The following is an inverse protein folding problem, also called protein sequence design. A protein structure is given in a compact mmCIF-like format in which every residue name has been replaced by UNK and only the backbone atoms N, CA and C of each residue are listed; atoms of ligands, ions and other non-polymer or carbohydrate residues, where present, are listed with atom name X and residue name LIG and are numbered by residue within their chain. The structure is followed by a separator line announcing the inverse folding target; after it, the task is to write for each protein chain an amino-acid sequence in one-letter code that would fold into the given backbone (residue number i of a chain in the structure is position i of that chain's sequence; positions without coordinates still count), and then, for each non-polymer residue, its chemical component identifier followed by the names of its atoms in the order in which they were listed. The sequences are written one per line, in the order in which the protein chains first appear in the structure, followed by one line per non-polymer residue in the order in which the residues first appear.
data_IF_204072595266
#
_entry.id   IF_204072595266
#
_cell.length_a   1.000
_cell.length_b   1.000
_cell.length_c   1.000
_cell.angle_alpha   90.00
_cell.angle_beta   90.00
_cell.angle_gamma   90.00
#
_symmetry.space_group_name_H-M   'P 1'
#
loop_
_entity.id
_entity.type
_entity.pdbx_description
1 polymer ?
#
# COMPACT_ATOMS: atom_id res chain seq x y z
N UNK A 1 -4.89 6.17 -9.03
CA UNK A 1 -5.84 5.65 -8.89
C UNK A 1 -6.61 5.96 -9.97
N UNK A 2 -6.78 7.09 -10.08
CA UNK A 2 -7.42 7.96 -11.44
C UNK A 2 -7.09 7.35 -12.93
N UNK A 3 -5.96 7.46 -12.90
CA UNK A 3 -5.56 7.15 -14.53
C UNK A 3 -5.55 5.70 -14.87
N UNK A 4 -5.37 4.60 -13.91
CA UNK A 4 -5.80 3.22 -13.72
C UNK A 4 -7.02 2.74 -14.36
N UNK A 5 -8.39 3.39 -13.85
CA UNK A 5 -9.49 3.26 -13.90
C UNK A 5 -10.34 4.37 -15.26
N UNK A 6 -9.28 5.44 -15.81
CA UNK A 6 -9.48 5.97 -17.23
C UNK A 6 -9.04 5.71 -18.19
N UNK A 7 -7.62 4.75 -18.16
CA UNK A 7 -7.73 3.77 -18.88
C UNK A 7 -7.98 2.46 -19.51
N UNK A 8 -8.32 2.04 -17.90
CA UNK A 8 -9.55 0.47 -18.40
C UNK A 8 -10.82 1.41 -19.39
N UNK A 9 -11.49 2.70 -18.79
CA UNK A 9 -12.44 2.87 -19.46
C UNK A 9 -12.27 3.13 -20.91
N UNK A 10 -10.88 3.76 -21.54
CA UNK A 10 -10.70 4.00 -22.64
C UNK A 10 -10.40 2.67 -23.67
N UNK A 11 -9.82 1.66 -23.24
CA UNK A 11 -10.00 0.44 -23.54
C UNK A 11 -11.06 -0.26 -24.21
N UNK A 12 -11.68 -0.41 -22.81
CA UNK A 12 -13.65 -1.00 -23.64
C UNK A 12 -14.16 -0.11 -24.36
N UNK A 13 -13.67 1.20 -24.45
CA UNK A 13 -14.65 1.71 -25.46
C UNK A 13 -13.97 1.80 -26.92
N UNK A 14 -12.06 1.30 -26.94
CA UNK A 14 -11.69 1.32 -28.13
C UNK A 14 -12.30 -0.42 -28.63
N UNK A 15 -12.76 -1.31 -27.80
CA UNK A 15 -13.36 -2.75 -27.48
C UNK A 15 -14.65 -2.37 -28.19
N UNK A 16 -15.09 -1.66 -27.98
CA UNK A 16 -16.82 -1.86 -28.32
C UNK A 16 -16.83 -2.01 -29.84
N UNK A 17 -18.30 -2.06 -30.08
CA UNK A 17 -18.85 -1.81 -31.49
C UNK A 17 -17.55 -2.15 -32.83
N UNK A 18 -17.16 -3.35 -32.69
CA UNK A 18 -16.35 -3.93 -33.48
C UNK A 18 -15.09 -3.21 -33.43
N UNK A 19 -14.57 -1.80 -32.74
CA UNK A 19 -13.72 -0.96 -33.20
C UNK A 19 -12.13 -1.48 -33.37
N UNK A 20 -11.33 -1.55 -34.16
CA UNK A 20 -9.63 -2.42 -33.85
C UNK A 20 -8.75 -0.94 -33.55
N UNK A 21 -8.73 0.15 -34.65
CA UNK A 21 -7.58 0.81 -34.11
C UNK A 21 -8.10 2.24 -35.22
N UNK A 22 -8.15 3.42 -35.16
CA UNK A 22 -8.22 4.58 -36.35
C UNK A 22 -7.84 3.66 -37.52
N UNK A 23 -8.36 4.52 -38.26
CA UNK A 23 -7.75 4.74 -39.78
C UNK A 23 -6.36 5.57 -39.77
N UNK A 24 -5.17 5.14 -40.90
CA UNK A 24 -4.00 5.58 -41.09
C UNK A 24 -3.79 6.98 -40.65
N UNK A 25 -4.61 7.83 -41.46
CA UNK A 25 -4.32 9.06 -41.43
C UNK A 25 -4.99 9.98 -39.67
N UNK A 26 -6.33 9.49 -39.18
CA UNK A 26 -6.68 9.53 -37.63
C UNK A 26 -5.51 9.03 -37.08
N UNK A 27 -5.23 7.86 -36.92
CA UNK A 27 -4.13 7.10 -36.15
C UNK A 27 -2.69 7.93 -35.95
N UNK A 28 -2.03 8.58 -37.27
CA UNK A 28 -1.03 9.43 -37.07
C UNK A 28 -1.43 10.48 -36.53
N UNK A 29 -2.31 11.20 -36.63
CA UNK A 29 -2.77 12.53 -35.64
C UNK A 29 -3.22 12.09 -34.18
N UNK A 30 -3.83 10.95 -33.86
CA UNK A 30 -3.69 10.40 -32.45
C UNK A 30 -2.17 10.16 -31.65
N UNK A 31 -1.13 10.11 -32.53
CA UNK A 31 0.25 9.65 -31.89
C UNK A 31 0.77 11.08 -31.64
N UNK A 32 0.45 11.80 -32.99
CA UNK A 32 1.03 13.53 -32.61
C UNK A 32 0.46 13.76 -31.64
N UNK A 33 -0.72 13.97 -31.59
CA UNK A 33 -1.43 14.67 -30.40
C UNK A 33 -1.20 14.04 -28.55
N UNK A 34 -1.24 12.74 -28.71
CA UNK A 34 -0.26 12.11 -27.66
C UNK A 34 0.87 12.27 -27.52
N UNK A 35 2.11 12.67 -28.59
CA UNK A 35 3.23 13.08 -27.80
C UNK A 35 4.17 14.04 -27.91
N UNK A 36 2.61 14.95 -28.40
CA UNK A 36 2.90 16.84 -28.04
C UNK A 36 2.22 16.93 -26.89
N UNK A 37 1.35 16.31 -26.22
CA UNK A 37 0.63 16.47 -24.79
C UNK A 37 1.66 15.89 -23.99
N UNK A 38 2.65 14.51 -24.28
CA UNK A 38 3.63 14.61 -23.05
C UNK A 38 4.88 15.30 -22.97
N UNK A 39 5.42 16.31 -24.46
CA UNK A 39 6.04 17.32 -24.38
C UNK A 39 5.92 18.42 -23.60
N UNK A 40 4.59 18.65 -23.64
CA UNK A 40 4.35 20.32 -22.74
C UNK A 40 4.48 20.04 -21.50
N UNK A 41 4.55 19.24 -20.63
CA UNK A 41 4.72 19.26 -19.54
C UNK A 41 5.87 18.81 -19.37
N UNK A 42 6.91 18.66 -20.12
CA UNK A 42 8.02 19.05 -19.60
C UNK A 42 8.97 20.74 -19.06
N UNK A 43 7.94 21.23 -20.08
CA UNK A 43 9.03 22.68 -20.55
C UNK A 43 8.24 23.28 -18.98
N UNK A 44 7.53 23.06 -18.12
CA UNK A 44 7.47 23.38 -16.84
C UNK A 44 8.47 23.25 -15.63
N UNK A 45 9.37 23.11 -15.97
CA UNK A 45 10.98 22.82 -15.45
C UNK A 45 12.14 22.90 -15.96
N UNK A 46 12.96 24.23 -16.42
CA UNK A 46 14.30 24.54 -16.47
C UNK A 46 14.78 23.01 -17.79
N UNK A 47 15.06 23.89 -19.17
CA UNK A 47 15.98 23.58 -19.75
C UNK A 47 17.13 23.08 -19.65
N UNK A 48 18.38 21.84 -19.38
CA UNK A 48 19.41 22.17 -19.38
C UNK A 48 19.56 20.60 -20.39
N UNK A 49 19.37 20.47 -21.98
CA UNK A 49 20.68 20.82 -22.65
C UNK A 49 20.30 19.99 -24.09
N UNK A 50 20.33 20.55 -25.08
CA UNK A 50 20.95 20.56 -26.63
C UNK A 50 21.87 19.89 -26.49
N UNK A 51 22.51 18.54 -26.42
CA UNK A 51 23.56 18.33 -27.21
C UNK A 51 23.45 17.18 -27.79
N UNK A 52 23.87 17.58 -29.51
CA UNK A 52 23.88 16.90 -30.16
C UNK A 52 24.90 15.43 -30.16
N UNK A 53 24.72 14.31 -29.63
CA UNK A 53 25.35 13.36 -29.89
C UNK A 53 25.02 12.36 -31.05
N UNK A 54 25.84 12.27 -31.59
CA UNK A 54 26.63 11.87 -33.06
C UNK A 54 25.92 10.29 -33.02
N UNK A 55 25.81 9.62 -31.77
CA UNK A 55 25.82 8.31 -31.82
C UNK A 55 24.15 7.76 -31.32
N UNK A 56 23.73 7.04 -32.58
CA UNK A 56 22.63 6.51 -33.57
C UNK A 56 22.39 5.25 -32.52
N UNK A 57 22.46 4.50 -31.61
CA UNK A 57 22.66 3.23 -30.63
C UNK A 57 22.22 3.29 -29.45
N UNK A 58 21.14 2.74 -29.10
CA UNK A 58 20.85 2.90 -27.76
C UNK A 58 20.08 3.58 -26.64
N UNK A 59 19.82 4.70 -27.26
CA UNK A 59 18.79 5.60 -25.79
C UNK A 59 16.84 6.14 -26.36
N UNK A 60 16.88 5.90 -27.49
CA UNK A 60 15.48 6.34 -28.23
C UNK A 60 14.50 5.88 -28.10
N UNK A 61 14.34 4.36 -27.02
CA UNK A 61 13.45 3.81 -27.22
C UNK A 61 12.32 3.97 -26.31
N UNK A 62 12.58 5.02 -25.39
CA UNK A 62 11.71 5.78 -23.82
C UNK A 62 10.96 7.07 -24.55
N UNK A 63 11.85 7.74 -25.21
CA UNK A 63 10.98 9.16 -25.21
C UNK A 63 9.62 9.48 -26.42
N UNK A 64 9.41 8.61 -27.68
CA UNK A 64 8.19 8.43 -28.15
C UNK A 64 7.39 7.33 -27.62
N UNK A 65 6.32 7.45 -27.93
CA UNK A 65 5.33 6.43 -28.17
C UNK A 65 5.13 5.69 -29.52
N UNK A 66 5.17 4.49 -29.11
CA UNK A 66 5.12 3.15 -30.44
C UNK A 66 4.83 3.73 -31.26
N UNK A 67 5.09 4.03 -32.92
CA UNK A 67 4.62 4.42 -34.23
C UNK A 67 3.87 3.63 -34.24
N UNK A 68 2.20 4.11 -34.73
CA UNK A 68 1.18 3.61 -35.57
C UNK A 68 1.60 2.93 -36.65
N UNK A 69 1.31 1.34 -37.27
CA UNK A 69 1.77 1.36 -38.49
C UNK A 69 0.82 1.94 -39.64
N UNK A 70 1.89 2.82 -39.99
CA UNK A 70 0.89 3.82 -41.06
C UNK A 70 1.59 3.14 -42.36
N UNK A 71 1.18 3.65 -43.35
CA UNK A 71 1.30 3.65 -45.17
C UNK A 71 1.10 2.29 -45.40
N UNK A 72 2.30 1.57 -46.22
CA UNK A 72 1.69 -0.16 -46.56
C UNK A 72 2.00 -0.87 -45.32
N UNK A 73 2.39 -0.68 -44.69
CA UNK A 73 2.54 -1.39 -43.55
C UNK A 73 1.33 -1.86 -42.75
N UNK A 74 0.29 -0.72 -42.71
CA UNK A 74 -1.23 -0.75 -41.87
C UNK A 74 -2.10 -1.91 -42.67
N UNK A 75 -1.78 -2.41 -44.04
CA UNK A 75 -2.57 -3.14 -44.71
C UNK A 75 -2.44 -4.55 -44.60
N UNK A 76 -0.69 -4.58 -44.25
CA UNK A 76 -0.41 -5.92 -44.04
C UNK A 76 0.04 -6.58 -42.44
N UNK A 77 -0.67 -5.64 -41.61
CA UNK A 77 -0.64 -5.93 -40.49
C UNK A 77 -1.76 -6.49 -39.49
N UNK A 78 -2.11 -7.74 -38.92
CA UNK A 78 -3.25 -8.34 -38.80
C UNK A 78 -3.99 -7.59 -37.51
N UNK A 79 -5.10 -7.68 -37.63
CA UNK A 79 -6.17 -6.93 -36.53
C UNK A 79 -5.71 -6.75 -34.90
N UNK A 80 -5.32 -8.03 -34.90
CA UNK A 80 -4.54 -8.56 -33.52
C UNK A 80 -3.72 -7.64 -33.23
N UNK A 81 -2.38 -7.38 -34.40
CA UNK A 81 -1.37 -6.62 -34.43
C UNK A 81 -1.50 -5.56 -34.03
N UNK A 82 -2.94 -4.91 -34.70
CA UNK A 82 -3.27 -2.92 -34.74
C UNK A 82 -3.80 -2.58 -33.57
N UNK A 83 -4.28 -3.60 -32.74
CA UNK A 83 -5.25 -3.73 -31.47
C UNK A 83 -3.96 -3.38 -30.35
N UNK A 84 -2.99 -4.89 -30.25
CA UNK A 84 -1.51 -4.33 -29.52
C UNK A 84 -0.92 -2.96 -29.35
N UNK A 85 -0.96 -2.27 -30.62
CA UNK A 85 -0.27 -1.21 -30.94
C UNK A 85 -1.11 -0.05 -30.18
N UNK A 86 -1.87 -0.04 -30.65
CA UNK A 86 -3.19 0.87 -30.11
C UNK A 86 -2.73 0.75 -28.59
N UNK A 87 -3.03 -0.48 -28.23
CA UNK A 87 -2.83 -0.96 -26.03
C UNK A 87 -1.32 -0.01 -25.69
N UNK A 88 -0.19 -0.32 -26.45
CA UNK A 88 0.97 0.08 -26.26
C UNK A 88 0.90 1.90 -26.27
N UNK A 89 0.23 2.12 -27.20
CA UNK A 89 0.59 4.00 -27.15
C UNK A 89 -0.48 4.07 -26.24
N UNK A 90 -1.50 3.57 -25.75
CA UNK A 90 -2.37 3.81 -24.73
C UNK A 90 -1.18 3.59 -23.50
N UNK A 91 -1.17 2.79 -23.14
CA UNK A 91 0.31 2.64 -21.66
C UNK A 91 1.08 3.39 -22.08
N UNK A 92 1.98 4.26 -23.14
CA UNK A 92 2.50 5.20 -23.01
C UNK A 92 2.24 6.57 -22.60
N UNK A 93 1.02 6.63 -23.00
CA UNK A 93 0.23 7.99 -22.86
C UNK A 93 -0.02 7.91 -21.38
N UNK A 94 -0.68 6.67 -20.62
CA UNK A 94 -0.97 6.76 -19.14
C UNK A 94 0.31 7.02 -18.70
N UNK A 95 1.48 6.13 -18.98
CA UNK A 95 3.08 6.59 -18.13
C UNK A 95 3.50 8.07 -18.34
N UNK A 96 3.57 8.64 -19.57
CA UNK A 96 3.52 9.87 -19.68
C UNK A 96 2.59 11.23 -19.48
N UNK A 97 1.36 10.55 -18.74
CA UNK A 97 0.48 11.47 -18.01
C UNK A 97 -0.53 12.19 -19.50
N UNK A 98 -0.58 11.70 -20.65
CA UNK A 98 -1.00 12.21 -22.05
C UNK A 98 -2.55 11.00 -22.16
N UNK A 99 -2.54 10.93 -20.94
CA UNK A 99 -4.41 9.63 -21.05
C UNK A 99 -5.70 10.63 -21.67
N UNK A 100 -5.79 11.70 -20.82
CA UNK A 100 -6.92 12.73 -21.22
C UNK A 100 -6.90 13.11 -22.34
N UNK A 101 -6.03 13.34 -23.07
CA UNK A 101 -5.88 13.48 -24.46
C UNK A 101 -6.38 12.84 -25.17
N UNK A 102 -5.59 11.59 -24.65
CA UNK A 102 -5.82 10.43 -25.66
C UNK A 102 -6.93 9.72 -25.78
N UNK A 103 -7.96 9.93 -24.71
CA UNK A 103 -9.44 9.90 -24.45
C UNK A 103 -10.61 10.64 -25.19
N UNK A 104 -10.00 11.65 -24.95
CA UNK A 104 -10.78 13.11 -25.86
C UNK A 104 -10.80 12.77 -26.91
N UNK A 105 -9.37 12.44 -28.09
CA UNK A 105 -9.20 12.27 -29.38
C UNK A 105 -9.90 11.18 -29.52
N UNK A 106 -9.96 10.10 -29.13
CA UNK A 106 -10.62 8.44 -29.69
C UNK A 106 -11.78 8.51 -29.63
N UNK A 107 -12.55 9.17 -28.57
CA UNK A 107 -13.60 9.53 -28.35
C UNK A 107 -14.57 10.63 -29.59
N UNK A 108 -13.65 11.04 -30.10
CA UNK A 108 -13.70 12.17 -30.51
C UNK A 108 -13.88 11.97 -32.13
N UNK A 109 -13.40 10.59 -32.41
CA UNK A 109 -13.32 9.95 -33.98
C UNK A 109 -14.74 9.76 -34.32
N UNK A 110 -14.80 9.84 -35.76
CA UNK A 110 -15.59 9.60 -36.50
C UNK A 110 -16.05 8.11 -36.77
N UNK A 111 -16.82 7.44 -36.70
CA UNK A 111 -17.03 6.13 -37.30
C UNK A 111 -16.48 5.69 -38.41
N UNK A 112 -16.23 6.47 -39.30
CA UNK A 112 -15.60 6.25 -40.65
C UNK A 112 -14.16 6.25 -40.55
N UNK A 113 -13.40 6.68 -39.43
CA UNK A 113 -12.25 7.10 -39.27
C UNK A 113 -11.79 5.98 -38.17
N UNK A 114 -12.80 4.97 -38.15
CA UNK A 114 -12.17 3.68 -37.09
C UNK A 114 -12.13 2.41 -37.95
N UNK A 115 -11.11 1.45 -38.01
CA UNK A 115 -11.18 0.48 -38.76
C UNK A 115 -11.83 -0.54 -37.97
N UNK A 116 -12.62 -1.26 -38.00
CA UNK A 116 -13.43 -2.31 -37.36
C UNK A 116 -13.30 -4.10 -38.19
N UNK A 117 -13.30 -4.88 -37.15
CA UNK A 117 -13.26 -6.44 -37.59
C UNK A 117 -14.45 -6.61 -38.63
N UNK A 118 -13.91 -6.93 -40.02
CA UNK A 118 -14.74 -7.61 -40.70
C UNK A 118 -15.15 -8.73 -40.53
N UNK A 119 -14.72 -10.02 -39.60
CA UNK A 119 -15.69 -11.25 -39.39
C UNK A 119 -15.84 -11.34 -37.63
N UNK A 120 -16.85 -11.83 -37.46
CA UNK A 120 -17.45 -12.16 -36.22
C UNK A 120 -16.15 -12.38 -35.12
N UNK A 121 -15.00 -13.80 -36.03
CA UNK A 121 -14.58 -14.36 -35.31
C UNK A 121 -13.17 -14.02 -34.85
N UNK A 122 -12.79 -12.67 -35.54
CA UNK A 122 -11.45 -11.77 -34.91
C UNK A 122 -12.44 -11.11 -33.79
N UNK A 123 -13.76 -10.38 -33.26
CA UNK A 123 -14.20 -10.14 -32.10
C UNK A 123 -14.22 -11.01 -31.05
N UNK A 124 -14.36 -12.33 -30.96
CA UNK A 124 -14.11 -13.41 -30.29
C UNK A 124 -12.25 -13.34 -29.73
N UNK A 125 -11.40 -13.52 -30.71
CA UNK A 125 -10.01 -13.72 -29.99
C UNK A 125 -9.38 -11.91 -29.33
N UNK A 126 -9.76 -10.70 -29.80
CA UNK A 126 -10.00 -9.65 -29.53
C UNK A 126 -10.87 -9.32 -28.20
N UNK A 127 -11.56 -10.00 -27.76
CA UNK A 127 -12.35 -10.31 -26.69
C UNK A 127 -11.93 -11.44 -25.64
N UNK A 128 -11.13 -12.31 -25.92
CA UNK A 128 -10.30 -13.16 -25.26
C UNK A 128 -8.94 -12.28 -24.76
N UNK A 129 -8.42 -11.85 -25.71
CA UNK A 129 -7.01 -11.23 -25.21
C UNK A 129 -7.24 -10.18 -24.31
N UNK A 130 -8.87 -9.28 -24.13
CA UNK A 130 -9.20 -8.43 -23.14
C UNK A 130 -9.52 -8.80 -21.85
N UNK A 131 -9.88 -10.02 -21.90
CA UNK A 131 -10.29 -10.42 -20.72
C UNK A 131 -8.62 -11.07 -19.80
N UNK A 132 -7.95 -11.48 -20.89
CA UNK A 132 -6.59 -11.61 -20.14
C UNK A 132 -5.66 -10.30 -19.81
N UNK A 133 -5.62 -9.42 -20.63
CA UNK A 133 -5.64 -7.80 -20.65
C UNK A 133 -5.81 -7.50 -18.55
N UNK A 134 -7.22 -7.90 -18.61
CA UNK A 134 -7.88 -7.18 -17.17
C UNK A 134 -7.39 -8.27 -16.13
N UNK A 135 -7.17 -9.57 -16.10
CA UNK A 135 -6.43 -10.49 -15.55
C UNK A 135 -5.20 -9.76 -14.79
N UNK A 136 -3.98 -9.60 -16.07
CA UNK A 136 -2.39 -9.00 -15.90
C UNK A 136 -2.72 -6.90 -15.55
N UNK A 137 -3.62 -6.17 -15.98
CA UNK A 137 -3.62 -5.29 -15.32
C UNK A 137 -3.93 -5.16 -13.74
N UNK A 138 -4.90 -5.67 -13.26
CA UNK A 138 -5.38 -6.01 -11.83
C UNK A 138 -4.01 -6.85 -11.18
N UNK A 139 -3.80 -7.69 -11.44
CA UNK A 139 -2.25 -8.41 -11.36
C UNK A 139 -1.26 -7.46 -11.06
N UNK A 140 -1.14 -6.67 -11.42
CA UNK A 140 -0.24 -5.77 -11.68
C UNK A 140 -0.34 -4.60 -10.83
N UNK A 141 -2.13 -4.23 -10.45
CA UNK A 141 -2.32 -3.48 -9.88
C UNK A 141 -2.43 -3.88 -8.35
N UNK A 142 -2.34 -4.88 -8.34
CA UNK A 142 -1.83 -5.20 -6.79
C UNK A 142 -0.41 -5.72 -6.26
N UNK A 143 0.01 -5.91 -7.39
CA UNK A 143 1.70 -6.27 -7.77
C UNK A 143 2.28 -4.61 -7.18
N UNK A 144 1.74 -3.84 -8.10
CA UNK A 144 2.57 -2.14 -7.85
C UNK A 144 1.87 -1.23 -6.80
N UNK A 145 0.99 -1.86 -6.49
CA UNK A 145 0.47 -1.18 -4.67
C UNK A 145 0.72 -1.53 -3.54
N UNK A 146 1.19 -3.33 -3.52
CA UNK A 146 2.25 -3.89 -2.71
C UNK A 146 3.34 -3.42 -3.02
N UNK A 147 4.38 -3.11 -4.11
CA UNK A 147 5.27 -2.86 -4.27
C UNK A 147 5.61 -0.89 -3.67
N UNK A 148 4.55 -0.39 -4.10
CA UNK A 148 4.15 1.36 -2.96
C UNK A 148 4.23 1.29 -1.86
N UNK A 149 3.58 -0.02 -1.37
CA UNK A 149 3.35 0.24 0.07
C UNK A 149 4.81 -0.31 0.74
N UNK A 150 5.66 -1.65 0.19
CA UNK A 150 6.56 -1.46 0.43
C UNK A 150 7.79 -0.37 0.65
N UNK A 151 7.67 0.67 -0.27
CA UNK A 151 8.52 1.61 -1.06
C UNK A 151 7.86 2.51 0.15
N UNK A 152 6.83 2.89 0.05
CA UNK A 152 6.68 3.73 1.17
C UNK A 152 7.21 3.42 3.03
N UNK A 153 6.73 2.23 3.32
CA UNK A 153 7.21 1.49 4.23
C UNK A 153 8.41 1.74 4.52
N UNK A 154 9.61 1.48 3.18
CA UNK A 154 11.06 1.10 3.64
C UNK A 154 11.28 2.95 3.56
N UNK A 155 10.71 3.94 2.85
CA UNK A 155 11.26 4.93 2.95
C UNK A 155 10.39 6.17 4.12
N UNK A 156 9.60 5.29 5.00
CA UNK A 156 8.74 5.59 6.39
C UNK A 156 10.14 4.89 7.43
N UNK A 157 10.48 3.36 7.34
CA UNK A 157 11.89 3.27 7.47
C UNK A 157 12.96 3.72 7.52
N UNK A 158 13.44 4.35 6.60
CA UNK A 158 14.55 5.30 6.22
C UNK A 158 14.51 6.48 7.14
N UNK A 159 13.08 6.99 6.96
CA UNK A 159 12.56 8.32 7.66
C UNK A 159 13.09 8.19 8.87
N UNK A 160 12.64 7.17 9.54
CA UNK A 160 12.84 6.68 11.23
C UNK A 160 14.08 6.47 11.26
N UNK A 161 15.02 6.05 10.59
CA UNK A 161 16.39 5.59 10.94
C UNK A 161 17.24 6.97 10.58
N UNK A 162 16.19 7.95 9.79
CA UNK A 162 17.25 9.62 10.15
C UNK A 162 16.16 10.56 10.33
N UNK A 163 15.20 10.19 11.26
CA UNK A 163 14.63 11.22 12.08
C UNK A 163 15.78 11.34 13.50
N UNK A 164 15.98 12.46 13.85
CA UNK A 164 17.19 12.50 14.71
C UNK A 164 17.09 12.20 16.07
N UNK A 165 17.42 10.53 16.10
CA UNK A 165 18.10 9.83 17.55
C UNK A 165 18.29 11.33 18.31
N UNK A 166 17.58 11.99 19.15
CA UNK A 166 18.09 12.49 20.30
C UNK A 166 19.35 11.31 20.98
N UNK A 167 20.79 11.25 19.73
CA UNK A 167 21.92 10.94 20.63
C UNK A 167 22.23 10.63 22.10
N UNK A 168 21.44 11.74 22.87
CA UNK A 168 22.02 12.00 24.46
C UNK A 168 20.98 11.01 24.94
N UNK A 169 19.67 10.31 24.67
CA UNK A 169 18.75 9.10 25.13
C UNK A 169 18.52 7.64 24.48
N UNK A 170 19.36 6.58 25.09
CA UNK A 170 19.12 5.70 24.78
C UNK A 170 18.09 5.03 25.51
N UNK A 171 17.14 4.11 25.03
CA UNK A 171 16.46 3.51 25.98
C UNK A 171 17.21 2.32 26.89
N UNK A 172 17.18 2.56 28.66
CA UNK A 172 17.72 1.59 29.30
C UNK A 172 17.65 0.17 29.07
N UNK A 173 16.66 -0.41 27.97
CA UNK A 173 16.19 -1.59 28.13
C UNK A 173 17.03 -1.93 26.66
N UNK A 174 17.51 -3.67 26.91
CA UNK A 174 18.31 -3.88 25.71
C UNK A 174 17.45 -3.71 24.54
N UNK A 175 18.56 -3.66 23.11
CA UNK A 175 17.70 -3.09 22.05
C UNK A 175 17.18 -4.94 21.35
N UNK A 176 17.20 -5.74 22.08
CA UNK A 176 16.93 -7.02 21.44
C UNK A 176 15.57 -7.43 22.41
N UNK A 177 15.21 -6.88 23.56
CA UNK A 177 13.61 -6.84 24.02
C UNK A 177 13.64 -5.84 23.36
N UNK A 178 13.61 -4.61 22.94
CA UNK A 178 12.09 -3.83 22.07
C UNK A 178 11.79 -4.63 20.47
N UNK A 179 13.11 -5.37 20.01
CA UNK A 179 12.83 -5.68 18.74
C UNK A 179 11.91 -7.17 19.11
N UNK A 180 11.80 -7.42 19.77
CA UNK A 180 10.97 -8.67 20.76
C UNK A 180 9.24 -8.46 20.92
N UNK A 181 8.80 -7.11 21.16
CA UNK A 181 8.30 -6.27 21.47
C UNK A 181 7.17 -6.15 19.93
N UNK A 182 8.20 -5.51 19.46
CA UNK A 182 8.02 -4.87 17.90
C UNK A 182 7.74 -6.21 16.90
N UNK A 183 8.08 -7.11 17.11
CA UNK A 183 7.83 -8.42 16.11
C UNK A 183 6.65 -9.68 16.96
N UNK A 184 6.21 -9.25 18.23
CA UNK A 184 4.99 -9.71 18.60
C UNK A 184 4.02 -9.57 18.13
N UNK A 185 3.23 -10.67 17.77
CA UNK A 185 1.47 -10.61 17.47
C UNK A 185 0.50 -10.76 18.67
N UNK A 186 0.16 -9.74 19.06
CA UNK A 186 -0.70 -9.32 19.82
C UNK A 186 -2.33 -9.91 19.92
N UNK A 187 -2.54 -10.84 19.95
CA UNK A 187 -3.59 -11.82 19.47
C UNK A 187 -4.68 -11.32 20.55
N UNK A 188 -6.04 -10.93 19.92
CA UNK A 188 -7.33 -10.60 20.69
C UNK A 188 -8.39 -12.06 20.16
N UNK A 189 -8.63 -12.23 21.76
CA UNK A 189 -9.54 -13.58 21.44
C UNK A 189 -11.27 -12.49 21.07
N UNK A 190 -11.44 -11.63 20.60
CA UNK A 190 -12.88 -11.12 20.05
C UNK A 190 -13.07 -12.53 19.09
N UNK A 191 -14.44 -11.85 18.62
CA UNK A 191 -15.09 -12.94 17.19
C UNK A 191 -14.99 -12.02 16.38
N UNK A 192 -14.69 -12.57 15.47
CA UNK A 192 -13.78 -13.62 14.82
C UNK A 192 -12.18 -13.00 15.68
N UNK A 193 -11.23 -13.70 16.01
CA UNK A 193 -10.05 -13.51 16.97
C UNK A 193 -9.22 -13.21 15.84
N UNK A 194 -8.57 -12.17 15.79
CA UNK A 194 -8.05 -11.31 14.95
C UNK A 194 -6.34 -10.88 15.56
N UNK A 195 -5.26 -11.08 15.25
CA UNK A 195 -3.72 -10.05 15.86
C UNK A 195 -3.74 -8.54 15.39
N UNK A 196 -2.81 -7.81 16.18
CA UNK A 196 -2.51 -6.80 15.82
C UNK A 196 -0.59 -6.69 16.11
N UNK A 197 0.14 -5.98 14.85
CA UNK A 197 0.88 -5.72 14.97
C UNK A 197 1.13 -4.22 15.02
N UNK A 198 3.33 -4.01 15.91
CA UNK A 198 2.92 -2.88 16.12
C UNK A 198 3.19 -1.76 14.72
N UNK A 199 3.01 -0.70 14.67
CA UNK A 199 2.99 0.09 13.61
C UNK A 199 2.25 -0.33 12.51
N UNK A 200 1.36 -1.23 12.36
CA UNK A 200 0.15 -1.77 11.42
C UNK A 200 -1.42 -1.11 11.81
N UNK A 201 -1.86 -0.55 10.60
CA UNK A 201 -3.53 -0.24 11.25
C UNK A 201 -4.17 -1.69 11.36
N UNK A 202 -4.82 -1.59 12.16
CA UNK A 202 -5.76 -3.40 12.52
C UNK A 202 -7.26 -2.73 11.99
N UNK A 203 -7.54 -3.15 10.76
CA UNK A 203 -9.00 -3.40 10.81
C UNK A 203 -9.73 -3.61 11.65
N UNK A 204 -9.56 -4.82 12.00
CA UNK A 204 -10.63 -5.38 13.02
C UNK A 204 -10.56 -4.36 14.52
N UNK A 205 -9.60 -3.30 14.73
CA UNK A 205 -9.53 -2.32 16.32
C UNK A 205 -10.57 -1.64 15.71
N UNK A 206 -10.61 -1.03 14.56
CA UNK A 206 -11.24 0.20 13.96
C UNK A 206 -12.90 -0.20 13.75
N UNK A 207 -12.81 -1.44 13.48
CA UNK A 207 -14.34 -1.85 13.76
C UNK A 207 -15.18 -1.64 15.02
N UNK A 208 -13.93 -2.80 15.99
CA UNK A 208 -14.36 -2.47 17.68
C UNK A 208 -14.81 -1.22 18.13
N UNK A 209 -14.06 -0.11 17.41
CA UNK A 209 -14.41 1.27 17.78
C UNK A 209 -15.19 1.74 17.66
N UNK A 210 -15.70 1.72 16.80
CA UNK A 210 -16.74 1.76 15.50
C UNK A 210 -18.19 0.94 16.64
N UNK A 211 -18.19 0.04 17.06
CA UNK A 211 -19.38 -0.49 17.49
C UNK A 211 -19.21 -0.75 19.23
N UNK A 212 -18.30 -0.24 19.55
CA UNK A 212 -18.09 0.50 20.86
C UNK A 212 -18.12 1.90 21.89
N UNK A 213 -18.41 2.30 20.46
CA UNK A 213 -18.04 4.33 20.21
C UNK A 213 -16.78 4.58 20.98
N UNK A 214 -16.09 3.41 21.19
CA UNK A 214 -14.63 4.13 21.80
C UNK A 214 -13.32 4.27 20.18
N UNK A 215 -12.52 5.23 21.01
CA UNK A 215 -11.58 5.64 19.60
C UNK A 215 -9.95 5.27 20.45
N UNK A 216 -9.57 4.56 21.14
CA UNK A 216 -8.79 4.07 21.60
C UNK A 216 -8.30 2.42 22.71
N UNK A 217 -7.85 1.51 22.64
CA UNK A 217 -7.52 1.22 23.52
C UNK A 217 -5.54 0.70 24.07
N UNK A 218 -6.01 0.50 25.35
CA UNK A 218 -4.45 -0.23 25.70
C UNK A 218 -4.40 -2.03 25.82
N UNK A 219 -3.16 -2.38 25.32
CA UNK A 219 -3.22 -3.66 25.22
C UNK A 219 -2.34 -3.91 26.50
N UNK A 220 -2.59 -5.17 27.40
CA UNK A 220 -1.64 -4.83 28.74
C UNK A 220 -1.52 -5.90 29.06
N UNK A 221 -0.80 -6.72 29.54
CA UNK A 221 0.13 -7.64 29.99
C UNK A 221 0.20 -7.85 31.57
N UNK A 222 -0.04 -8.35 32.67
CA UNK A 222 0.64 -8.55 34.15
C UNK A 222 1.45 -9.15 34.35
N UNK A 223 1.99 -10.15 33.00
CA UNK A 223 2.65 -11.67 33.63
C UNK A 223 4.43 -10.70 33.16
N UNK A 224 5.43 -11.35 33.62
CA UNK A 224 7.09 -11.25 34.04
C UNK A 224 7.01 -9.98 34.31
N UNK A 225 6.65 -9.29 35.10
CA UNK A 225 7.01 -8.35 35.44
C UNK A 225 8.01 -7.40 35.22
N UNK A 226 8.55 -6.15 34.57
CA UNK A 226 10.01 -5.67 34.23
C UNK A 226 10.40 -6.36 33.31
N UNK A 227 9.89 -7.81 32.56
CA UNK A 227 10.41 -8.69 31.83
C UNK A 227 11.31 -9.73 32.39
N UNK A 228 11.08 -9.81 33.48
CA UNK A 228 11.73 -10.94 34.33
C UNK A 228 11.01 -11.98 34.43
N UNK A 229 11.06 -13.66 33.56
CA UNK A 229 10.36 -14.78 33.84
C UNK A 229 9.94 -14.63 35.43
N UNK A 230 8.49 -15.11 36.01
CA UNK A 230 8.19 -15.15 37.01
C UNK A 230 7.49 -16.83 37.08
N UNK A 231 7.18 -17.03 37.78
CA UNK A 231 5.78 -18.24 37.85
C UNK A 231 4.89 -18.37 37.38
N UNK A 232 4.43 -19.22 36.92
CA UNK A 232 2.98 -19.27 36.08
C UNK A 232 1.81 -18.57 36.85
N UNK A 233 1.31 -19.39 38.62
CA UNK A 233 0.90 -19.31 38.82
C UNK A 233 0.86 -17.66 39.48
N UNK A 234 1.85 -17.25 39.83
CA UNK A 234 2.33 -15.72 39.91
C UNK A 234 1.81 -14.95 38.92
N UNK A 235 2.42 -15.13 38.04
CA UNK A 235 1.96 -14.23 36.29
C UNK A 235 0.04 -14.68 36.07
N UNK A 236 -0.39 -15.57 36.63
CA UNK A 236 -2.05 -15.39 36.43
C UNK A 236 -2.47 -14.71 37.78
N UNK A 237 -1.98 -15.37 38.82
CA UNK A 237 -2.60 -14.07 40.24
C UNK A 237 -2.94 -12.72 40.25
N UNK A 238 -1.25 -12.51 39.09
CA UNK A 238 -0.96 -10.81 38.70
C UNK A 238 -1.73 -10.03 37.36
N UNK A 239 -2.42 -11.35 36.84
CA UNK A 239 -3.23 -10.99 35.61
C UNK A 239 -4.52 -11.12 35.70
N UNK A 240 -4.98 -11.84 37.23
CA UNK A 240 -6.31 -11.80 37.49
C UNK A 240 -6.26 -10.34 38.18
N UNK A 241 -5.41 -9.93 39.17
CA UNK A 241 -5.29 -8.82 39.57
C UNK A 241 -5.65 -6.94 38.69
N UNK A 242 -4.79 -7.68 37.54
CA UNK A 242 -5.14 -6.69 36.54
C UNK A 242 -6.60 -6.40 35.84
N UNK A 243 -7.26 -7.58 35.22
CA UNK A 243 -8.59 -8.04 35.60
C UNK A 243 -9.39 -7.08 35.87
N UNK A 244 -9.14 -7.20 37.59
CA UNK A 244 -10.20 -6.73 38.52
C UNK A 244 -9.82 -5.03 38.53
N UNK A 245 -8.86 -4.79 38.09
CA UNK A 245 -8.20 -3.23 38.31
C UNK A 245 -8.94 -2.93 36.93
N UNK A 246 -9.05 -3.03 35.85
CA UNK A 246 -9.88 -2.88 34.98
C UNK A 246 -11.75 -2.56 35.29
N UNK A 247 -12.06 -3.63 35.60
CA UNK A 247 -13.29 -3.85 36.07
C UNK A 247 -13.83 -2.63 36.56
N UNK A 248 -12.95 -2.36 37.75
CA UNK A 248 -13.07 -1.31 39.09
C UNK A 248 -13.33 0.34 38.70
N UNK A 249 -12.03 0.40 37.61
CA UNK A 249 -12.76 1.24 36.65
C UNK A 249 -13.18 1.43 35.77
N UNK A 250 -14.71 0.79 35.47
CA UNK A 250 -15.27 0.55 34.61
C UNK A 250 -15.32 0.85 33.37
N UNK A 251 -13.98 0.10 32.88
CA UNK A 251 -13.72 -0.35 31.23
C UNK A 251 -14.02 -1.68 31.07
N UNK A 252 -14.37 -1.87 29.50
CA UNK A 252 -14.59 -2.98 28.73
C UNK A 252 -13.17 -3.84 28.31
N UNK A 253 -13.06 -5.06 28.70
CA UNK A 253 -11.78 -5.78 27.92
C UNK A 253 -11.99 -6.60 27.74
N UNK A 254 -10.97 -7.14 26.68
CA UNK A 254 -11.44 -8.57 25.70
C UNK A 254 -10.13 -9.04 26.01
N UNK A 255 -10.12 -10.58 26.34
CA UNK A 255 -8.94 -11.52 26.38
C UNK A 255 -7.73 -11.32 25.35
N UNK A 256 -6.64 -11.43 25.54
CA UNK A 256 -6.11 -12.18 24.33
C UNK A 256 -4.98 -12.64 24.59
N UNK A 257 -3.46 -12.48 24.26
CA UNK A 257 -2.43 -13.01 24.10
C UNK A 257 -0.90 -12.42 23.59
N UNK A 258 -0.30 -12.36 24.08
CA UNK A 258 0.90 -12.47 22.94
C UNK A 258 1.61 -13.43 23.01
N UNK A 259 1.88 -13.36 21.29
CA UNK A 259 2.59 -14.72 20.35
C UNK A 259 3.84 -13.85 20.12
N UNK A 260 5.05 -14.50 20.69
CA UNK A 260 6.77 -14.07 20.38
C UNK A 260 6.75 -14.98 19.13
N UNK A 261 7.58 -14.94 18.33
CA UNK A 261 8.29 -15.93 17.93
C UNK A 261 8.60 -17.44 18.40
N UNK A 262 8.15 -18.46 17.33
CA UNK A 262 8.12 -19.42 17.82
C UNK A 262 9.28 -19.74 18.50
N UNK A 263 9.46 -20.40 19.97
CA UNK A 263 10.88 -20.51 20.52
C UNK A 263 11.32 -19.97 21.94
N UNK A 264 10.59 -18.82 21.70
CA UNK A 264 10.96 -17.63 22.62
C UNK A 264 10.40 -17.62 24.43
N UNK A 265 9.54 -17.57 24.27
CA UNK A 265 8.56 -17.60 25.61
C UNK A 265 6.88 -18.48 25.19
N UNK A 266 6.41 -18.95 26.63
CA UNK A 266 5.01 -18.96 26.61
C UNK A 266 4.14 -18.18 26.08
N UNK A 267 2.68 -18.04 25.56
CA UNK A 267 1.64 -17.53 25.22
C UNK A 267 1.42 -16.15 26.73
N UNK A 268 1.93 -15.14 26.09
CA UNK A 268 1.47 -13.82 27.93
C UNK A 268 0.17 -13.86 28.16
N UNK A 269 -0.99 -14.18 29.03
CA UNK A 269 -2.20 -13.68 28.94
C UNK A 269 -1.98 -11.89 29.21
N UNK A 270 -3.07 -11.49 28.19
CA UNK A 270 -2.84 -10.09 28.46
C UNK A 270 -4.77 -9.57 28.07
N UNK A 271 -4.99 -8.30 28.29
CA UNK A 271 -6.12 -7.58 28.27
C UNK A 271 -5.93 -6.29 27.22
N UNK A 272 -7.26 -6.22 25.80
CA UNK A 272 -7.51 -5.35 25.21
C UNK A 272 -8.14 -4.48 26.26
N UNK A 273 -7.97 -3.66 26.47
CA UNK A 273 -9.11 -2.52 27.15
C UNK A 273 -9.36 -1.45 26.38
N UNK A 274 -10.91 -1.29 26.25
CA UNK A 274 -11.12 -0.36 25.48
C UNK A 274 -11.72 0.87 26.27
N UNK A 275 -11.36 2.26 25.19
CA UNK A 275 -11.41 3.41 26.09
C UNK A 275 -10.55 3.99 26.75
N UNK A 276 -9.15 3.00 27.06
CA UNK A 276 -7.99 3.31 27.90
C UNK A 276 -7.44 4.34 27.15
N UNK A 277 -7.38 6.15 28.25
CA UNK A 277 -6.86 7.02 27.59
C UNK A 277 -5.10 6.51 27.46
N UNK A 278 -4.41 7.03 27.24
CA UNK A 278 -2.61 6.70 26.81
C UNK A 278 -2.20 7.02 28.35
N UNK A 279 -2.52 8.35 29.08
CA UNK A 279 -1.94 8.01 30.04
C UNK A 279 -2.69 7.08 31.39
N UNK A 280 -3.75 6.73 31.29
CA UNK A 280 -4.13 5.54 32.02
C UNK A 280 -3.50 4.25 31.71
N UNK A 281 -3.46 4.21 30.62
CA UNK A 281 -2.48 2.76 29.75
C UNK A 281 -1.24 2.48 30.26
N UNK A 282 -0.27 4.00 30.80
CA UNK A 282 0.82 3.62 31.49
C UNK A 282 0.81 3.76 32.69
N UNK A 283 -0.16 4.36 33.53
CA UNK A 283 0.03 4.39 34.84
C UNK A 283 -0.33 2.61 35.34
N UNK A 284 -1.49 2.03 34.45
CA UNK A 284 -1.67 0.48 34.77
C UNK A 284 -0.40 -0.14 34.13
N UNK A 285 0.81 0.03 33.17
CA UNK A 285 2.04 -0.33 33.08
C UNK A 285 2.90 -0.22 34.09
N UNK A 286 2.78 0.62 34.59
CA UNK A 286 3.89 1.19 36.19
C UNK A 286 3.54 0.36 37.08
N UNK A 287 1.70 0.23 37.62
CA UNK A 287 1.36 -0.13 38.36
C UNK A 287 1.95 -1.88 38.39
N UNK A 288 1.54 -2.74 37.32
CA UNK A 288 2.09 -3.95 37.07
C UNK A 288 3.53 -4.26 36.50
N UNK A 289 4.36 -3.02 36.68
CA UNK A 289 5.87 -3.10 36.70
C UNK A 289 6.18 -3.82 34.69
N UNK A 290 5.39 -3.25 34.42
CA UNK A 290 5.28 -3.56 32.90
C UNK A 290 6.95 -2.67 32.35
N UNK A 291 7.10 -2.93 31.40
CA UNK A 291 8.99 -2.38 30.40
C UNK A 291 8.07 -1.53 29.28
N UNK A 292 6.88 -1.80 28.83
CA UNK A 292 6.29 -1.09 28.06
C UNK A 292 4.49 -1.93 27.78
N UNK A 293 3.93 -0.30 26.80
CA UNK A 293 2.08 -0.74 26.97
C UNK A 293 1.95 -0.94 25.48
N UNK A 294 1.50 -1.74 24.69
CA UNK A 294 0.69 -1.26 23.59
C UNK A 294 -0.38 -0.50 23.47
N UNK A 295 -0.44 0.89 22.80
CA UNK A 295 -1.45 1.25 23.01
C UNK A 295 -2.15 1.70 21.54
N UNK A 296 -3.60 2.13 21.11
CA UNK A 296 -3.83 2.01 19.94
C UNK A 296 -4.61 3.36 20.11
N UNK A 297 -4.27 4.04 19.37
CA UNK A 297 -5.52 5.80 19.25
C UNK A 297 -6.31 5.45 17.77
N UNK A 298 -7.03 6.36 17.62
CA UNK A 298 -8.16 6.84 16.51
C UNK A 298 -7.98 6.58 15.27
N UNK A 299 -6.64 6.17 14.80
CA UNK A 299 -6.13 5.49 13.73
C UNK A 299 -6.17 3.99 13.70
N UNK A 300 -6.16 3.41 14.78
CA UNK A 300 -6.55 2.19 15.09
C UNK A 300 -4.94 1.39 14.86
N UNK A 301 -3.52 2.25 14.69
CA UNK A 301 -2.46 1.50 14.82
C UNK A 301 -1.33 1.93 16.12
N UNK A 302 -1.62 0.01 16.59
CA UNK A 302 -0.83 0.10 17.62
C UNK A 302 0.34 1.02 17.64
N UNK A 303 0.76 1.28 18.84
CA UNK A 303 2.08 2.07 19.19
C UNK A 303 2.61 1.95 20.59
N UNK A 304 3.65 0.99 20.73
CA UNK A 304 4.82 0.21 21.76
C UNK A 304 5.03 1.62 22.37
N UNK A 305 4.22 1.91 23.63
CA UNK A 305 5.32 3.14 24.77
C UNK A 305 5.78 2.39 25.48
N UNK A 306 7.24 2.80 25.97
CA UNK A 306 7.96 2.50 26.72
C UNK A 306 7.65 3.48 27.97
N UNK A 307 8.10 2.54 29.32
CA UNK A 307 7.88 2.96 30.64
C UNK A 307 9.02 3.22 31.41
N UNK A 308 9.70 2.46 30.52
CA UNK A 308 11.02 2.62 31.67
C UNK A 308 12.02 4.01 31.40
N UNK A 309 12.86 4.96 32.16
CA UNK A 309 13.36 6.25 31.51
C UNK A 309 14.60 6.09 30.57
N UNK A 310 14.84 6.87 29.59
CA UNK A 310 16.09 7.06 28.74
C UNK A 310 17.25 6.82 29.83
N UNK A 311 18.38 6.21 29.73
CA UNK A 311 19.62 6.48 30.08
C UNK A 311 20.45 7.69 29.18
N UNK A 312 20.72 8.79 29.54
CA UNK A 312 22.24 9.17 29.04
C UNK A 312 23.18 8.21 28.40
N UNK A 313 23.40 8.23 27.20
CA UNK A 313 24.40 7.59 26.63
C UNK A 313 25.84 8.04 27.62
N UNK A 314 26.32 6.96 28.04
CA UNK A 314 28.00 7.42 28.44
C UNK A 314 28.83 7.87 27.45
N UNK A 315 29.63 9.05 27.35
CA UNK A 315 30.66 9.50 26.24
C UNK A 315 31.57 8.24 26.18
#
# INVERSE_FOLDING_TARGET
MASSDQLNAIVEFCASEARICPEPNAWHRFWLAVKNAAGRRRIGGFDFNMRMDHDRSTKSLNLEPPLPNILASWWGTSDVQKVETLKSQLLWAAQHGALDVADRFLRGLRADEWHRAEEPSTSSVIAFMEQEWRMSVEAKRIGQAENRQQRLAAAQAHRDRKAPIDRRYRSSLDQNLIRAYEATAYVVFAEPEFAMRIGQRSGPIFELFNRTGTNCAAYITAWNPKGEACDPVDNAAAQKRLAACVEELGLDSIKGEGRGEIGDWPPEESLLILGCKRNRAKRLGHRFKQNAVVWIGAGAVPELIMLVPFKKAQE
#
